data_IF_057918165707
#
_entry.id   IF_057918165707
#
_cell.length_a   1.000
_cell.length_b   1.000
_cell.length_c   1.000
_cell.angle_alpha   90.00
_cell.angle_beta   90.00
_cell.angle_gamma   90.00
#
_symmetry.space_group_name_H-M   'P 1'
#
loop_
_entity.id
_entity.type
_entity.pdbx_description
1 polymer ?
#
# COMPACT_ATOMS: atom_id res chain seq x y z
N UNK A 1 -13.38 -11.02 20.35
CA UNK A 1 -12.27 -12.01 19.94
C UNK A 1 -12.20 -12.11 18.25
N UNK A 2 -13.30 -12.90 18.01
CA UNK A 2 -12.98 -12.72 16.05
C UNK A 2 -12.90 -11.51 15.18
N UNK A 3 -13.43 -10.69 15.83
CA UNK A 3 -13.57 -9.34 15.39
C UNK A 3 -12.09 -8.34 15.37
N UNK A 4 -12.15 -8.39 16.74
CA UNK A 4 -10.65 -7.90 17.06
C UNK A 4 -9.19 -8.57 16.97
N UNK A 5 -9.20 -9.97 16.82
CA UNK A 5 -8.26 -10.68 15.60
C UNK A 5 -8.03 -10.28 13.82
N UNK A 6 -9.36 -9.73 13.81
CA UNK A 6 -9.40 -9.26 11.83
C UNK A 6 -9.26 -8.47 12.35
N UNK A 7 -9.14 -7.17 12.85
CA UNK A 7 -9.02 -5.84 12.91
C UNK A 7 -7.66 -5.28 13.33
N UNK A 8 -6.84 -5.98 14.62
CA UNK A 8 -5.47 -6.49 13.96
C UNK A 8 -4.56 -6.78 12.96
N UNK A 9 -5.18 -7.64 12.40
CA UNK A 9 -4.47 -8.20 11.13
C UNK A 9 -4.41 -7.63 10.12
N UNK A 10 -5.89 -6.52 9.93
CA UNK A 10 -5.62 -5.32 8.94
C UNK A 10 -4.80 -4.52 9.52
N UNK A 11 -4.67 -4.11 10.61
CA UNK A 11 -3.80 -3.03 10.67
C UNK A 11 -2.35 -3.44 10.69
N UNK A 12 -1.63 -4.69 10.80
CA UNK A 12 -0.64 -5.06 10.51
C UNK A 12 -0.41 -5.05 8.84
N UNK A 13 -1.75 -5.30 8.53
CA UNK A 13 -1.32 -5.46 6.61
C UNK A 13 -1.33 -4.61 6.27
N UNK A 14 -2.35 -3.12 6.65
CA UNK A 14 -2.19 -2.02 5.95
C UNK A 14 -0.40 -1.29 6.10
N UNK A 15 0.09 -1.61 7.40
CA UNK A 15 1.81 -1.24 7.55
C UNK A 15 2.60 -1.95 6.75
N UNK A 16 2.45 -3.52 6.42
CA UNK A 16 3.14 -4.46 5.45
C UNK A 16 3.14 -4.01 4.37
N UNK A 17 1.70 -3.48 3.65
CA UNK A 17 1.23 -3.09 2.63
C UNK A 17 1.90 -1.53 2.04
N UNK A 18 2.04 -0.39 3.26
CA UNK A 18 2.51 0.58 3.35
C UNK A 18 4.49 0.31 2.86
N UNK A 19 4.76 -0.60 3.32
CA UNK A 19 6.09 -0.77 3.37
C UNK A 19 6.16 -1.37 1.36
N UNK A 20 5.14 -2.38 1.03
CA UNK A 20 5.83 -2.68 -0.22
C UNK A 20 5.70 -1.65 -1.08
N UNK A 21 4.37 -0.60 -0.76
CA UNK A 21 4.09 0.58 -1.69
C UNK A 21 5.20 1.30 -1.84
N UNK A 22 6.30 1.81 -0.75
CA UNK A 22 7.53 2.08 -0.38
C UNK A 22 8.40 1.38 -1.40
N UNK A 23 8.51 0.36 -1.36
CA UNK A 23 9.29 -0.55 -2.05
C UNK A 23 9.43 -0.39 -3.64
N UNK A 24 8.35 -0.53 -4.27
CA UNK A 24 7.55 -0.29 -5.68
C UNK A 24 7.74 0.78 -5.66
N UNK A 25 7.91 1.74 -5.26
CA UNK A 25 8.01 3.36 -5.30
C UNK A 25 9.44 3.34 -5.82
N UNK A 26 10.15 3.13 -4.99
CA UNK A 26 11.48 3.01 -4.90
C UNK A 26 12.45 2.19 -5.93
N UNK A 27 12.55 1.27 -6.18
CA UNK A 27 12.27 -0.08 -7.00
C UNK A 27 12.17 0.67 -8.61
N UNK A 28 11.08 1.41 -8.36
CA UNK A 28 10.44 2.77 -10.20
C UNK A 28 11.43 3.39 -10.40
N UNK A 29 11.94 4.08 -9.38
CA UNK A 29 12.51 5.19 -9.31
C UNK A 29 14.12 4.55 -9.26
N UNK A 30 14.96 3.90 -9.16
CA UNK A 30 16.14 3.55 -8.64
C UNK A 30 16.30 2.42 -10.46
N UNK A 31 15.38 1.09 -10.12
CA UNK A 31 15.58 0.21 -10.76
C UNK A 31 15.47 0.50 -11.75
N UNK A 32 14.16 0.91 -12.71
CA UNK A 32 13.43 0.96 -13.81
C UNK A 32 13.79 2.08 -14.58
N UNK A 33 14.73 2.80 -13.98
CA UNK A 33 15.06 4.35 -15.05
C UNK A 33 15.20 3.58 -16.72
N UNK A 34 15.61 2.90 -17.11
CA UNK A 34 15.86 2.22 -18.36
C UNK A 34 14.59 1.62 -18.51
N UNK A 35 13.60 1.33 -18.01
CA UNK A 35 12.42 0.75 -18.54
C UNK A 35 11.27 1.94 -17.90
N UNK A 36 10.41 2.48 -18.67
CA UNK A 36 9.77 3.40 -17.98
C UNK A 36 7.99 2.98 -17.59
N UNK A 37 7.94 1.80 -18.95
CA UNK A 37 6.91 1.11 -18.43
C UNK A 37 6.66 0.36 -16.97
N UNK A 38 7.82 -0.28 -16.76
CA UNK A 38 7.84 -0.97 -15.67
C UNK A 38 7.86 -0.37 -14.36
N UNK A 39 8.42 0.92 -14.32
CA UNK A 39 8.83 2.23 -13.40
C UNK A 39 6.99 2.39 -13.27
N UNK A 40 6.67 2.97 -14.25
CA UNK A 40 5.23 3.08 -14.21
C UNK A 40 4.29 2.16 -13.57
N UNK A 41 4.20 1.03 -14.15
CA UNK A 41 3.63 0.05 -13.26
C UNK A 41 3.95 -0.09 -11.81
N UNK A 42 5.21 -0.29 -11.50
CA UNK A 42 5.36 -0.39 -9.78
C UNK A 42 5.18 1.08 -8.83
N UNK A 43 4.78 2.06 -9.71
CA UNK A 43 4.55 3.37 -9.36
C UNK A 43 3.26 3.32 -9.18
N UNK A 44 2.46 3.53 -10.42
CA UNK A 44 0.90 2.81 -9.81
C UNK A 44 0.20 1.84 -9.14
N UNK A 45 1.19 0.82 -9.08
CA UNK A 45 0.95 0.46 -7.59
C UNK A 45 0.62 0.55 -6.59
N UNK A 46 1.81 0.98 -6.15
CA UNK A 46 2.65 2.05 -5.12
C UNK A 46 1.29 2.93 -4.81
N UNK A 47 1.04 3.67 -5.51
CA UNK A 47 -0.66 4.52 -5.34
C UNK A 47 -1.75 3.97 -4.83
N UNK A 48 -1.76 3.12 -5.62
CA UNK A 48 -3.14 2.28 -5.62
C UNK A 48 -3.14 1.36 -4.36
N UNK A 49 -1.54 0.97 -3.71
CA UNK A 49 -1.93 0.51 -2.44
C UNK A 49 -1.97 1.55 -1.14
N UNK A 50 -1.87 2.73 -1.42
CA UNK A 50 -1.16 4.06 -0.28
C UNK A 50 -2.54 4.19 -0.55
N UNK A 51 -3.71 4.86 -1.71
CA UNK A 51 -4.96 5.01 -1.49
C UNK A 51 -5.64 4.33 -0.72
N UNK A 52 -5.50 2.93 -1.30
CA UNK A 52 -6.19 1.34 -0.52
C UNK A 52 -6.30 1.57 1.09
N UNK A 53 -5.08 1.98 1.60
CA UNK A 53 -4.73 1.67 3.18
C UNK A 53 -5.52 3.45 3.45
N UNK A 54 -5.24 4.18 3.38
CA UNK A 54 -6.00 5.45 3.42
C UNK A 54 -7.08 5.28 3.21
N UNK A 55 -8.10 4.73 2.26
CA UNK A 55 -9.42 4.76 2.14
C UNK A 55 -10.04 3.25 3.14
N UNK A 56 -9.23 2.97 3.41
CA UNK A 56 -9.30 1.64 4.44
C UNK A 56 -9.50 1.82 6.18
N UNK A 57 -8.68 2.91 6.53
CA UNK A 57 -8.96 3.71 7.56
C UNK A 57 -9.50 4.54 7.65
N UNK A 58 -10.18 5.39 6.74
CA UNK A 58 -11.21 6.73 6.30
C UNK A 58 -12.45 5.96 6.61
N UNK A 59 -12.81 4.54 6.64
CA UNK A 59 -14.50 4.03 6.81
C UNK A 59 -14.20 3.58 8.64
N UNK A 60 -13.16 3.69 9.37
CA UNK A 60 -13.45 3.67 10.41
C UNK A 60 -14.00 4.63 11.70
N UNK A 61 -14.41 5.79 10.99
CA UNK A 61 -15.05 6.83 11.74
C UNK A 61 -16.53 6.90 11.70
N UNK A 62 -16.98 6.20 13.04
CA UNK A 62 -18.61 5.92 13.40
C UNK A 62 -18.98 7.61 13.31
N UNK A 63 -20.24 7.73 12.56
CA UNK A 63 -20.94 9.13 12.86
C UNK A 63 -21.33 8.95 14.23
#
# INVERSE_FOLDING_TARGET
>A
MFKEWIEKHFKLFGILLLILAALNGWIAYEIFLDYPIMALANGAMAVVIVLGVALSRGTGEPK
#
